data_IF_849550196510
#
_entry.id   IF_849550196510
#
_cell.length_a   1.000
_cell.length_b   1.000
_cell.length_c   1.000
_cell.angle_alpha   90.00
_cell.angle_beta   90.00
_cell.angle_gamma   90.00
#
_symmetry.space_group_name_H-M   'P 1'
#
loop_
_entity.id
_entity.type
_entity.pdbx_description
1 polymer ?
#
# COMPACT_ATOMS: atom_id res chain seq x y z
N UNK A 1 34.73 -18.05 17.34
CA UNK A 1 34.02 -18.38 15.72
C UNK A 1 33.36 -17.38 15.66
N UNK A 2 33.30 -16.34 15.10
CA UNK A 2 32.24 -15.59 14.72
C UNK A 2 30.93 -16.18 14.24
N UNK A 3 30.33 -15.61 14.45
CA UNK A 3 28.46 -16.11 14.33
C UNK A 3 28.44 -15.58 12.66
N UNK A 4 28.52 -17.24 11.70
CA UNK A 4 28.38 -16.94 10.01
C UNK A 4 26.69 -16.24 10.70
N UNK A 5 26.20 -15.64 9.76
CA UNK A 5 24.64 -15.19 9.50
C UNK A 5 24.71 -15.87 7.67
N UNK A 6 23.47 -16.65 8.14
CA UNK A 6 23.09 -16.28 6.60
C UNK A 6 23.22 -15.35 5.64
N UNK A 7 23.34 -15.81 3.92
CA UNK A 7 23.39 -14.89 3.52
C UNK A 7 21.87 -13.74 3.44
N UNK A 8 21.94 -12.44 3.30
CA UNK A 8 20.61 -12.01 3.34
C UNK A 8 20.22 -10.98 2.11
N UNK A 9 18.87 -11.41 1.62
CA UNK A 9 18.60 -10.32 0.38
C UNK A 9 17.48 -9.09 1.05
N UNK A 10 17.17 -7.75 0.89
CA UNK A 10 16.70 -7.34 1.05
C UNK A 10 15.67 -6.29 0.43
N UNK A 11 14.57 -6.78 0.16
CA UNK A 11 13.59 -6.35 -0.99
C UNK A 11 12.86 -4.99 -0.23
N UNK A 12 13.25 -3.63 -1.09
CA UNK A 12 12.44 -2.60 -0.16
C UNK A 12 11.74 -1.76 -1.44
N UNK A 13 10.58 -1.13 -1.32
CA UNK A 13 10.24 0.02 -2.14
C UNK A 13 9.19 1.12 -1.27
N UNK A 14 8.94 1.69 -2.44
CA UNK A 14 7.74 2.96 -1.81
C UNK A 14 7.04 2.88 -2.26
N UNK A 15 5.48 3.31 -1.76
CA UNK A 15 4.30 3.51 -2.34
C UNK A 15 4.24 2.03 -3.26
N UNK A 16 3.15 2.22 -4.40
CA UNK A 16 3.06 1.00 -5.00
C UNK A 16 4.13 0.60 -5.40
N UNK A 17 5.59 0.47 -5.32
CA UNK A 17 6.67 -0.21 -5.74
C UNK A 17 7.17 -0.71 -3.86
N UNK A 18 6.44 -0.45 -2.94
CA UNK A 18 6.65 -1.21 -1.68
C UNK A 18 5.57 -2.34 -2.07
N UNK A 19 4.39 -1.99 -2.53
CA UNK A 19 3.52 -3.29 -2.61
C UNK A 19 3.71 -4.71 -3.36
N UNK A 20 4.66 -4.22 -4.28
CA UNK A 20 5.89 -4.63 -5.49
C UNK A 20 6.32 -5.69 -4.81
N UNK A 21 7.87 -4.42 -3.72
CA UNK A 21 8.21 -5.42 -2.79
C UNK A 21 8.01 -6.92 -2.16
N UNK A 22 6.74 -6.12 -1.80
CA UNK A 22 6.11 -7.27 -0.52
C UNK A 22 5.54 -8.70 -1.42
N UNK A 23 4.85 -8.41 -2.96
CA UNK A 23 4.59 -9.48 -3.22
C UNK A 23 5.97 -10.55 -3.92
N UNK A 24 7.00 -9.47 -4.61
CA UNK A 24 7.95 -10.36 -4.56
C UNK A 24 9.07 -11.08 -3.57
N UNK A 25 9.20 -10.05 -2.70
CA UNK A 25 9.68 -11.13 -1.56
C UNK A 25 8.57 -12.29 -1.23
N UNK A 26 7.75 -12.36 -1.11
CA UNK A 26 6.50 -13.19 -0.45
C UNK A 26 6.90 -14.43 -1.88
N UNK A 27 7.06 -14.21 -2.89
CA UNK A 27 7.10 -15.16 -4.19
C UNK A 27 7.96 -15.52 -3.93
N UNK A 28 9.27 -15.31 -3.67
CA UNK A 28 10.57 -15.54 -3.70
C UNK A 28 11.06 -16.71 -2.29
N UNK A 29 10.00 -16.22 -1.31
CA UNK A 29 10.46 -17.06 0.24
C UNK A 29 9.25 -18.41 -0.05
N UNK A 30 8.36 -18.11 -0.94
CA UNK A 30 7.52 -19.34 -1.04
C UNK A 30 7.86 -20.24 -2.09
N UNK A 31 8.47 -20.04 -3.22
CA UNK A 31 9.10 -20.68 -3.99
C UNK A 31 10.41 -21.22 -3.53
N UNK A 32 10.68 -20.79 -2.48
CA UNK A 32 12.15 -21.37 -2.25
C UNK A 32 13.00 -21.15 -3.13
N UNK A 33 13.00 -19.58 -4.21
CA UNK A 33 14.13 -19.93 -5.18
C UNK A 33 15.45 -19.21 -4.66
N UNK A 34 15.98 -18.94 -3.19
CA UNK A 34 17.45 -18.99 -3.13
C UNK A 34 17.17 -19.49 -1.65
N UNK A 35 17.73 -20.91 -1.65
CA UNK A 35 18.20 -22.21 -0.58
C UNK A 35 18.61 -21.30 0.29
N UNK A 36 18.91 -21.29 1.61
CA UNK A 36 20.13 -20.65 2.64
C UNK A 36 19.66 -18.88 2.42
N UNK A 37 19.06 -18.67 1.95
CA UNK A 37 19.39 -17.24 2.14
C UNK A 37 17.95 -16.55 2.87
N UNK A 38 18.08 -16.00 3.50
CA UNK A 38 17.08 -14.86 4.71
C UNK A 38 16.66 -13.73 3.67
N UNK A 39 15.09 -14.13 3.23
CA UNK A 39 14.67 -12.72 2.20
C UNK A 39 14.21 -12.04 3.43
N UNK A 40 13.49 -11.12 3.13
CA UNK A 40 13.32 -9.78 4.11
C UNK A 40 12.84 -8.69 3.19
N UNK A 41 12.13 -8.15 3.55
CA UNK A 41 11.46 -7.01 3.20
C UNK A 41 10.86 -5.61 3.82
N UNK A 42 11.41 -4.68 3.44
CA UNK A 42 10.88 -2.93 3.87
C UNK A 42 9.83 -2.15 3.16
N UNK A 43 8.66 -2.36 2.95
CA UNK A 43 7.39 -1.72 2.70
C UNK A 43 7.58 -0.19 3.50
N UNK A 44 7.66 0.99 2.58
CA UNK A 44 7.65 2.09 2.98
C UNK A 44 5.98 2.64 2.35
N UNK A 45 5.28 3.46 3.31
CA UNK A 45 3.97 3.80 2.61
C UNK A 45 3.37 2.51 1.49
N UNK A 46 3.19 1.59 2.10
CA UNK A 46 2.48 0.46 1.26
C UNK A 46 1.27 0.06 1.10
N UNK A 47 0.43 0.46 -0.10
CA UNK A 47 -1.04 0.17 0.20
C UNK A 47 -0.84 -1.35 0.12
N UNK A 48 -2.13 -1.92 0.43
CA UNK A 48 -2.74 -2.99 0.85
C UNK A 48 -2.97 -3.84 -0.28
N UNK A 49 -1.79 -4.92 -0.23
CA UNK A 49 -1.94 -5.78 -1.73
C UNK A 49 -1.52 -7.05 -1.04
N UNK A 50 -1.56 -7.72 0.06
CA UNK A 50 -1.86 -9.12 0.35
C UNK A 50 -3.52 -9.43 0.94
N UNK A 51 -3.75 -10.37 1.01
CA UNK A 51 -5.20 -10.68 1.98
C UNK A 51 -4.56 -10.80 3.68
N UNK A 52 -5.38 -11.07 4.44
CA UNK A 52 -5.22 -10.74 5.64
C UNK A 52 -4.26 -12.59 6.12
N UNK A 53 -4.47 -13.45 5.89
CA UNK A 53 -4.15 -14.60 5.88
C UNK A 53 -2.50 -14.75 5.56
N UNK A 54 -2.33 -13.84 4.13
CA UNK A 54 -0.73 -14.49 3.56
C UNK A 54 -0.35 -12.74 4.33
N UNK A 55 -0.74 -11.97 4.44
CA UNK A 55 -0.48 -10.73 5.59
C UNK A 55 0.20 -11.40 7.12
N UNK A 56 -0.48 -11.91 7.30
CA UNK A 56 -0.59 -12.56 9.14
C UNK A 56 1.13 -13.51 8.92
N UNK A 57 1.07 -14.25 7.86
CA UNK A 57 2.18 -15.31 7.53
C UNK A 57 3.53 -14.77 7.07
N UNK A 58 3.35 -13.35 6.84
CA UNK A 58 4.36 -12.67 6.52
C UNK A 58 4.71 -11.68 7.43
N UNK A 59 3.83 -11.46 8.37
CA UNK A 59 4.01 -10.43 9.60
C UNK A 59 5.75 -10.63 10.36
N UNK A 60 6.65 -12.01 10.42
CA UNK A 60 7.82 -12.07 10.59
C UNK A 60 8.88 -11.57 9.83
N UNK A 61 8.11 -11.36 8.03
CA UNK A 61 9.39 -11.26 7.30
C UNK A 61 9.07 -9.90 6.38
N UNK A 62 8.01 -9.27 6.71
CA UNK A 62 7.91 -7.96 5.99
C UNK A 62 7.87 -7.03 7.37
N UNK A 63 8.36 -5.76 7.16
CA UNK A 63 8.25 -4.78 7.46
C UNK A 63 7.51 -3.38 7.37
N UNK A 64 6.47 -2.94 7.49
CA UNK A 64 5.69 -1.80 6.75
C UNK A 64 6.22 -0.33 7.72
N UNK A 65 6.66 0.76 6.81
CA UNK A 65 7.19 1.80 7.34
C UNK A 65 5.65 2.80 6.86
N UNK A 66 5.05 3.25 8.04
CA UNK A 66 4.09 4.50 7.53
C UNK A 66 4.39 5.55 8.56
N UNK A 67 4.12 6.52 8.13
CA UNK A 67 4.43 8.18 8.26
C UNK A 67 2.98 8.69 8.82
N UNK A 68 2.80 9.24 9.75
CA UNK A 68 1.83 10.04 10.30
C UNK A 68 -0.08 9.76 9.59
N UNK A 69 -0.22 10.35 9.31
CA UNK A 69 -1.91 10.71 7.69
C UNK A 69 -1.16 10.02 6.84
N UNK A 70 -0.21 9.48 6.42
CA UNK A 70 -0.13 8.77 5.01
C UNK A 70 -1.39 7.91 4.46
N UNK A 71 -2.10 8.67 3.27
CA UNK A 71 -3.41 7.60 3.05
C UNK A 71 -2.80 6.38 1.69
N UNK A 72 -2.01 5.66 1.73
CA UNK A 72 -1.46 5.42 1.11
C UNK A 72 -1.87 3.49 1.94
N UNK A 73 -1.12 3.77 2.79
CA UNK A 73 -1.42 2.31 3.68
C UNK A 73 -3.11 2.09 3.99
N UNK A 74 -3.30 3.01 3.57
CA UNK A 74 -5.36 2.57 3.71
C UNK A 74 -6.24 2.51 2.85
N UNK A 75 -5.16 2.30 1.59
CA UNK A 75 -5.94 2.07 0.47
C UNK A 75 -5.76 0.19 -0.22
N UNK A 76 -6.56 0.08 -0.27
CA UNK A 76 -7.02 -1.53 -0.71
C UNK A 76 -7.80 -1.24 -1.92
N UNK A 77 -7.71 -2.28 -2.94
CA UNK A 77 -8.70 -2.69 -3.69
C UNK A 77 -10.29 -1.87 -3.99
N UNK A 78 -10.89 -1.85 -2.80
CA UNK A 78 -12.21 -1.62 -2.43
C UNK A 78 -11.93 -0.20 -2.25
N UNK A 79 -10.95 0.68 -0.95
CA UNK A 79 -11.04 1.80 -0.92
C UNK A 79 -10.69 2.57 -2.31
N UNK A 80 -10.18 2.27 -2.71
CA UNK A 80 -8.88 3.13 -3.71
C UNK A 80 -9.97 3.22 -4.93
N UNK A 81 -11.27 2.05 -5.36
CA UNK A 81 -12.39 2.11 -6.40
C UNK A 81 -13.52 3.31 -5.66
N UNK A 82 -13.82 3.10 -4.59
CA UNK A 82 -14.58 4.12 -3.47
C UNK A 82 -14.07 5.36 -3.87
N UNK A 83 -13.01 5.86 -3.48
CA UNK A 83 -11.81 6.67 -3.73
C UNK A 83 -12.39 7.46 -5.13
N UNK A 84 -12.40 6.45 -6.28
CA UNK A 84 -12.14 7.18 -7.49
C UNK A 84 -13.72 7.35 -7.30
N UNK A 85 -14.70 6.62 -7.19
CA UNK A 85 -15.71 6.61 -7.86
C UNK A 85 -16.24 8.09 -6.94
N UNK A 86 -15.84 8.18 -5.93
CA UNK A 86 -16.07 9.43 -5.06
C UNK A 86 -15.86 11.41 -5.84
N UNK A 87 -14.33 10.81 -6.28
CA UNK A 87 -13.80 11.82 -6.91
C UNK A 87 -14.66 12.04 -8.29
N UNK A 88 -15.02 10.95 -9.18
CA UNK A 88 -15.49 11.32 -10.49
C UNK A 88 -17.43 12.03 -9.95
N UNK A 89 -17.51 11.32 -8.69
CA UNK A 89 -19.21 12.04 -8.38
C UNK A 89 -18.89 13.39 -8.12
N UNK A 90 -17.59 13.90 -7.61
CA UNK A 90 -17.94 15.49 -6.73
C UNK A 90 -16.90 16.33 -8.06
N UNK A 91 -16.61 15.41 -9.28
CA UNK A 91 -16.24 16.21 -10.40
C UNK A 91 -17.52 16.95 -11.02
N UNK A 92 -18.89 16.10 -10.91
CA UNK A 92 -20.37 16.84 -11.40
C UNK A 92 -21.30 16.32 -10.78
N UNK A 93 -21.37 17.35 -9.21
CA UNK A 93 -22.13 16.03 -8.51
C UNK A 93 -24.20 16.29 -9.06
N UNK A 94 -23.69 17.54 -10.41
CA UNK A 94 -25.57 17.37 -10.59
C UNK A 94 -26.00 16.48 -11.33
N UNK A 95 -25.00 16.03 -12.25
CA UNK A 95 -25.18 14.86 -13.01
C UNK A 95 -25.54 13.53 -12.14
N UNK A 96 -25.33 13.36 -11.24
CA UNK A 96 -25.61 12.71 -9.74
C UNK A 96 -26.47 12.86 -9.14
N UNK A 97 -27.62 13.83 -8.90
CA UNK A 97 -28.30 14.32 -8.01
C UNK A 97 -28.24 15.21 -6.77
N UNK A 98 -27.08 15.33 -6.80
CA UNK A 98 -26.43 15.64 -5.65
C UNK A 98 -26.45 17.28 -5.75
N UNK A 99 -25.99 18.13 -4.77
CA UNK A 99 -26.07 19.39 -4.47
C UNK A 99 -24.48 19.99 -4.85
N UNK A 100 -24.80 20.69 -6.27
CA UNK A 100 -23.83 21.51 -6.78
C UNK A 100 -22.72 22.54 -5.97
N UNK A 101 -22.87 22.58 -4.77
CA UNK A 101 -21.80 23.46 -4.05
C UNK A 101 -20.70 22.36 -3.46
N UNK A 102 -21.26 20.63 -3.93
CA UNK A 102 -20.22 19.60 -3.26
C UNK A 102 -18.95 19.25 -4.54
N UNK A 103 -19.28 20.46 -5.71
CA UNK A 103 -18.46 20.36 -6.78
C UNK A 103 -16.78 20.69 -5.96
N UNK A 104 -15.84 19.69 -6.50
CA UNK A 104 -14.36 20.01 -6.40
C UNK A 104 -13.92 21.19 -5.95
N UNK A 105 -14.56 21.97 -7.12
CA UNK A 105 -14.08 23.62 -7.26
C UNK A 105 -14.64 24.45 -5.94
N UNK A 106 -15.75 23.94 -5.56
CA UNK A 106 -16.45 24.90 -4.32
C UNK A 106 -15.89 24.10 -2.82
N UNK A 107 -15.36 23.15 -2.85
CA UNK A 107 -14.68 22.29 -1.88
C UNK A 107 -13.69 22.96 -1.43
N UNK A 108 -12.75 23.38 -2.60
CA UNK A 108 -11.35 23.47 -2.59
C UNK A 108 -11.83 25.35 -1.94
N UNK A 109 -12.46 25.99 -2.53
CA UNK A 109 -12.64 27.62 -2.43
C UNK A 109 -13.18 27.23 -0.83
N UNK A 110 -13.55 26.88 -0.09
CA UNK A 110 -14.34 26.51 1.21
C UNK A 110 -13.25 26.15 2.25
N UNK A 111 -12.46 25.15 1.71
CA UNK A 111 -10.95 24.87 2.44
C UNK A 111 -10.03 25.85 2.85
N UNK A 112 -10.23 26.44 1.99
CA UNK A 112 -8.93 28.05 1.77
C UNK A 112 -9.33 28.95 3.07
N UNK A 113 -10.98 28.95 3.52
CA UNK A 113 -11.55 29.71 4.60
C UNK A 113 -11.52 29.33 5.83
#
# INVERSE_FOLDING_TARGET
MQPQWPPRVLVCGHSLGAGVAALLSALWRDAGRFPGVDIRCVAYACPQVLDMDLAASLSNHTTSIILGDDMVPRLSLATATDLRSAMLLLSNPADHGMDPSLCTRNVLAAADR
#
